data_IF_709188816548
#
_entry.id   IF_709188816548
#
_cell.length_a   1.000
_cell.length_b   1.000
_cell.length_c   1.000
_cell.angle_alpha   90.00
_cell.angle_beta   90.00
_cell.angle_gamma   90.00
#
_symmetry.space_group_name_H-M   'P 1'
#
loop_
_entity.id
_entity.type
_entity.pdbx_description
1 polymer ?
#
# COMPACT_ATOMS: atom_id res chain seq x y z
N UNK A 1 -27.44 12.01 -2.37
CA UNK A 1 -26.68 10.52 -1.83
C UNK A 1 -24.94 11.41 -1.47
N UNK A 2 -24.80 11.01 -0.20
CA UNK A 2 -23.87 11.20 0.79
C UNK A 2 -22.49 9.65 0.89
N UNK A 3 -21.42 9.48 1.03
CA UNK A 3 -20.54 8.60 1.34
C UNK A 3 -19.78 8.75 2.63
N UNK A 4 -19.69 8.09 3.62
CA UNK A 4 -18.80 8.20 4.71
C UNK A 4 -18.20 7.03 5.07
N UNK A 5 -16.75 7.34 5.44
CA UNK A 5 -16.07 6.07 5.35
C UNK A 5 -15.30 6.17 7.13
N UNK A 6 -14.78 5.68 7.80
CA UNK A 6 -14.54 5.18 8.75
C UNK A 6 -13.50 4.30 8.87
N UNK A 7 -12.24 4.14 10.28
CA UNK A 7 -11.60 3.37 10.53
C UNK A 7 -12.37 2.45 11.58
N UNK A 8 -12.52 1.34 11.60
CA UNK A 8 -12.95 0.88 12.44
C UNK A 8 -12.13 -0.11 13.67
N UNK A 9 -10.75 -0.38 12.86
CA UNK A 9 -9.56 -1.40 13.29
C UNK A 9 -8.32 -1.07 12.79
N UNK A 10 -7.69 -1.18 13.61
CA UNK A 10 -5.91 -1.43 12.94
C UNK A 10 -5.14 0.42 13.57
N UNK A 11 -4.10 0.44 13.07
CA UNK A 11 -3.51 1.49 13.66
C UNK A 11 -4.22 2.50 12.53
N UNK A 12 -3.98 4.07 13.22
CA UNK A 12 -4.80 5.18 12.37
C UNK A 12 -3.70 5.43 11.11
N UNK A 13 -4.90 5.93 10.45
CA UNK A 13 -4.95 6.10 8.64
C UNK A 13 -5.21 7.22 8.36
N UNK A 14 -4.26 8.28 7.69
CA UNK A 14 -5.36 9.17 7.09
C UNK A 14 -6.35 8.91 5.80
N UNK A 15 -7.19 9.20 5.77
CA UNK A 15 -8.67 8.42 4.40
C UNK A 15 -7.98 9.76 3.83
N UNK A 16 -8.25 9.57 2.39
CA UNK A 16 -8.04 10.61 1.50
C UNK A 16 -9.43 10.04 0.70
N UNK A 17 -10.54 11.18 0.14
CA UNK A 17 -11.18 10.98 -0.66
C UNK A 17 -10.86 11.42 -1.98
N UNK A 18 -10.82 10.12 -3.56
CA UNK A 18 -10.68 10.01 -4.87
C UNK A 18 -11.59 10.59 -5.21
N UNK A 19 -12.75 10.00 -5.13
CA UNK A 19 -14.22 10.72 -6.12
C UNK A 19 -15.00 9.93 -5.41
N UNK A 20 -16.66 10.47 -4.73
CA UNK A 20 -17.58 9.85 -3.92
C UNK A 20 -17.66 8.20 -3.95
N UNK A 21 -17.56 7.57 -2.68
CA UNK A 21 -17.46 6.44 -2.51
C UNK A 21 -16.28 6.21 -2.83
N UNK A 22 -15.14 6.02 -3.16
CA UNK A 22 -13.94 5.84 -3.27
C UNK A 22 -12.81 6.24 -2.33
N UNK A 23 -12.06 5.90 -1.48
CA UNK A 23 -11.39 6.61 -0.75
C UNK A 23 -9.90 5.76 -0.63
N UNK A 24 -8.39 6.25 -0.96
CA UNK A 24 -7.39 5.31 -0.72
C UNK A 24 -6.50 6.14 1.03
N UNK A 25 -5.59 5.05 1.25
CA UNK A 25 -4.67 5.89 2.48
C UNK A 25 -3.13 5.04 1.95
N UNK A 26 -2.61 5.60 2.93
CA UNK A 26 -1.36 4.82 3.11
C UNK A 26 -0.98 4.34 4.27
N UNK A 27 -0.61 2.99 4.53
CA UNK A 27 -0.44 2.01 5.72
C UNK A 27 1.27 1.50 6.03
N UNK A 28 1.60 1.40 6.95
CA UNK A 28 2.64 0.52 7.16
C UNK A 28 2.04 -1.49 7.21
N UNK A 29 2.79 -2.26 7.04
CA UNK A 29 2.45 -3.51 6.81
C UNK A 29 1.67 -3.65 8.50
N UNK A 30 0.18 -4.25 8.13
CA UNK A 30 -0.79 -4.44 9.41
C UNK A 30 -2.54 -4.98 8.64
N UNK A 31 -3.08 -4.86 9.75
CA UNK A 31 -4.53 -5.15 9.33
C UNK A 31 -5.32 -3.93 9.72
N UNK A 32 -6.31 -3.56 8.81
CA UNK A 32 -7.28 -2.74 8.97
C UNK A 32 -8.74 -3.12 8.40
N UNK A 33 -9.49 -2.71 9.48
CA UNK A 33 -10.81 -2.64 9.44
C UNK A 33 -11.62 -1.15 8.89
N UNK A 34 -12.43 -0.94 7.99
CA UNK A 34 -13.13 0.09 7.18
C UNK A 34 -14.34 -0.05 7.14
N UNK A 35 -14.73 0.61 7.32
CA UNK A 35 -17.02 0.78 7.43
C UNK A 35 -17.25 1.86 6.70
N UNK A 36 -18.41 1.91 5.34
CA UNK A 36 -18.70 2.59 4.77
C UNK A 36 -20.06 2.95 4.53
N UNK A 37 -20.46 4.20 5.53
CA UNK A 37 -22.04 4.76 5.22
C UNK A 37 -22.08 4.88 3.94
N UNK A 38 -23.60 4.81 3.44
CA UNK A 38 -24.38 5.18 2.31
C UNK A 38 -25.45 5.80 2.64
N UNK A 39 -25.58 7.34 2.02
CA UNK A 39 -27.26 7.59 2.19
C UNK A 39 -27.44 8.06 1.03
N UNK A 40 -29.11 7.72 0.80
CA UNK A 40 -29.43 7.76 -0.83
C UNK A 40 -30.48 9.25 -0.78
N UNK A 41 -31.16 9.91 -1.41
CA UNK A 41 -31.32 10.78 -1.75
C UNK A 41 -32.86 11.54 -0.78
N UNK A 42 -33.14 10.26 -0.25
CA UNK A 42 -34.66 10.31 0.48
C UNK A 42 -34.05 10.33 1.90
N UNK A 43 -32.96 9.49 2.43
CA UNK A 43 -32.20 9.75 3.48
C UNK A 43 -32.24 8.39 3.94
N UNK A 44 -32.16 7.30 3.15
CA UNK A 44 -32.02 6.04 3.38
C UNK A 44 -30.49 5.77 3.32
N UNK A 45 -30.30 5.30 4.76
CA UNK A 45 -28.68 5.00 4.93
C UNK A 45 -28.53 2.82 5.08
N UNK A 46 -27.29 2.89 3.85
CA UNK A 46 -26.84 1.83 4.55
C UNK A 46 -25.31 1.36 4.48
N UNK A 47 -24.91 0.65 5.43
CA UNK A 47 -23.63 0.50 6.18
C UNK A 47 -22.76 -1.50 5.09
N UNK A 48 -21.64 -1.19 5.33
CA UNK A 48 -21.04 -2.27 4.79
C UNK A 48 -19.48 -2.36 5.33
N UNK A 49 -18.77 -3.15 5.96
CA UNK A 49 -17.08 -3.60 6.41
C UNK A 49 -16.46 -3.91 5.40
N UNK A 50 -15.60 -3.22 5.13
CA UNK A 50 -14.03 -3.93 4.52
C UNK A 50 -12.93 -4.15 5.28
N UNK A 51 -12.31 -5.11 5.23
CA UNK A 51 -10.96 -5.41 5.53
C UNK A 51 -10.07 -5.88 4.99
N UNK A 52 -9.01 -5.21 5.19
CA UNK A 52 -7.57 -4.57 4.09
C UNK A 52 -6.31 -5.19 4.79
N UNK A 53 -5.36 -6.03 4.41
CA UNK A 53 -4.18 -6.76 4.72
C UNK A 53 -2.78 -6.07 4.32
N UNK A 54 -2.35 -5.49 5.00
CA UNK A 54 -0.82 -4.77 3.84
C UNK A 54 0.04 -5.43 4.34
N UNK A 55 0.72 -6.39 3.30
CA UNK A 55 2.13 -7.54 3.64
C UNK A 55 2.92 -6.60 3.99
N UNK A 56 4.18 -7.20 4.49
CA UNK A 56 5.35 -6.13 4.25
C UNK A 56 5.88 -6.62 2.79
N UNK A 57 6.58 -5.67 2.20
CA UNK A 57 7.86 -6.32 0.71
C UNK A 57 8.79 -6.72 1.62
N UNK A 58 8.91 -7.63 0.37
CA UNK A 58 10.69 -8.94 0.54
C UNK A 58 11.46 -7.42 -0.12
N UNK A 59 12.48 -7.29 0.52
CA UNK A 59 13.56 -6.66 0.60
C UNK A 59 15.10 -7.65 0.50
N UNK A 60 15.53 -7.32 -0.45
CA UNK A 60 16.70 -8.56 -0.54
C UNK A 60 17.93 -7.42 -0.99
N UNK A 61 19.07 -7.46 -0.47
CA UNK A 61 20.26 -6.31 -0.51
C UNK A 61 20.98 -7.16 -1.93
N UNK A 62 21.45 -6.06 -2.89
CA UNK A 62 21.53 -6.32 -4.18
C UNK A 62 23.11 -6.96 -3.78
N UNK A 63 23.09 -7.85 -4.90
CA UNK A 63 24.15 -8.96 -4.85
C UNK A 63 25.36 -7.86 -6.52
N UNK A 64 26.83 -7.58 -5.78
CA UNK A 64 27.48 -6.73 -6.69
C UNK A 64 28.78 -7.98 -6.72
N UNK A 65 29.22 -8.53 -8.37
CA UNK A 65 29.98 -8.83 -8.47
C UNK A 65 30.94 -8.60 -9.26
N UNK A 66 32.51 -8.74 -9.40
CA UNK A 66 33.16 -8.00 -10.07
C UNK A 66 34.20 -8.82 -10.50
N UNK A 67 34.74 -9.03 -11.63
CA UNK A 67 36.10 -10.03 -12.13
C UNK A 67 36.94 -8.70 -12.47
N UNK A 68 38.11 -9.32 -12.41
CA UNK A 68 39.26 -8.39 -12.91
C UNK A 68 40.19 -9.00 -13.58
N UNK A 69 40.47 -8.65 -14.74
CA UNK A 69 41.81 -9.59 -15.54
C UNK A 69 42.96 -8.90 -15.88
N UNK A 70 44.02 -9.34 -15.27
CA UNK A 70 45.16 -8.80 -16.06
C UNK A 70 45.52 -9.48 -16.93
N UNK A 71 45.97 -8.37 -18.07
CA UNK A 71 46.66 -8.61 -19.36
C UNK A 71 48.20 -8.80 -19.26
N UNK A 72 48.95 -9.85 -19.32
CA UNK A 72 50.23 -10.32 -19.05
C UNK A 72 51.00 -9.28 -21.18
N UNK A 73 52.10 -8.38 -20.64
CA UNK A 73 52.73 -7.68 -21.41
C UNK A 73 53.43 -8.38 -21.92
N UNK A 74 53.56 -8.96 -22.94
CA UNK A 74 54.33 -10.03 -23.77
C UNK A 74 55.73 -8.99 -23.54
N UNK A 75 56.94 -9.63 -22.78
CA UNK A 75 58.43 -9.19 -23.85
C UNK A 75 58.41 -10.11 -24.23
N UNK A 76 58.26 -10.45 -25.34
CA UNK A 76 58.85 -11.66 -26.19
C UNK A 76 60.77 -11.36 -26.57
N UNK A 77 61.18 -12.27 -25.78
CA UNK A 77 63.06 -12.23 -26.16
C UNK A 77 63.04 -11.54 -27.66
#
# INVERSE_FOLDING_TARGET
MTFAWVQTEGPDVQLREEVPGRSSFTATPGKYTFELTVTDVYGGTATQQAKVAVHPEPNAAPQAEVSVYAREIGLEP
#
